data_IF_632505958519
#
_entry.id   IF_632505958519
#
_cell.length_a   1.000
_cell.length_b   1.000
_cell.length_c   1.000
_cell.angle_alpha   90.00
_cell.angle_beta   90.00
_cell.angle_gamma   90.00
#
_symmetry.space_group_name_H-M   'P 1'
#
loop_
_entity.id
_entity.type
_entity.pdbx_description
1 polymer ?
#
# COMPACT_ATOMS: atom_id res chain seq x y z
N UNK A 1 -12.09 8.16 77.53
CA UNK A 1 -12.29 7.33 76.53
C UNK A 1 -13.45 7.64 75.61
N UNK A 2 -13.20 7.90 74.42
CA UNK A 2 -13.97 9.17 73.58
C UNK A 2 -13.83 8.15 72.40
N UNK A 3 -14.99 7.07 71.80
CA UNK A 3 -14.60 6.64 70.48
C UNK A 3 -15.16 6.89 69.18
N UNK A 4 -14.19 7.53 68.70
CA UNK A 4 -14.17 8.03 67.03
C UNK A 4 -14.49 7.09 65.98
N UNK A 5 -15.59 6.69 65.67
CA UNK A 5 -16.46 5.93 64.60
C UNK A 5 -16.11 6.93 63.30
N UNK A 6 -15.26 5.99 62.45
CA UNK A 6 -14.66 6.53 60.68
C UNK A 6 -15.61 5.76 60.01
N UNK A 7 -16.77 6.38 59.62
CA UNK A 7 -17.42 5.24 58.46
C UNK A 7 -17.02 5.86 57.30
N UNK A 8 -15.82 5.26 56.74
CA UNK A 8 -15.60 5.52 55.32
C UNK A 8 -16.51 4.75 54.39
N UNK A 9 -17.83 5.31 53.74
CA UNK A 9 -18.09 4.25 52.45
C UNK A 9 -17.42 4.44 51.61
N UNK A 10 -16.55 3.65 51.54
CA UNK A 10 -15.60 3.55 50.24
C UNK A 10 -16.36 2.57 49.36
N UNK A 11 -17.27 3.02 48.40
CA UNK A 11 -17.92 2.35 47.14
C UNK A 11 -16.77 2.13 46.61
N UNK A 12 -16.53 0.69 46.63
CA UNK A 12 -15.49 0.28 45.59
C UNK A 12 -15.99 0.44 43.94
N UNK A 13 -14.81 1.25 43.86
CA UNK A 13 -14.79 1.15 42.57
C UNK A 13 -14.10 -0.18 41.56
N UNK A 14 -14.82 -1.23 41.21
CA UNK A 14 -14.53 -1.94 40.65
C UNK A 14 -14.17 -1.32 39.41
N UNK A 15 -12.25 -1.15 38.58
CA UNK A 15 -12.35 -1.02 37.14
C UNK A 15 -12.41 -2.27 36.31
N UNK A 16 -13.58 -2.26 35.47
CA UNK A 16 -13.97 -3.62 34.60
C UNK A 16 -12.57 -3.90 34.81
N UNK A 17 -12.17 -5.19 35.27
CA UNK A 17 -11.06 -5.91 34.76
C UNK A 17 -10.93 -6.58 33.40
N UNK A 18 -11.60 -6.44 32.22
CA UNK A 18 -11.66 -6.85 31.02
C UNK A 18 -10.58 -6.12 30.00
N UNK A 19 -9.16 -7.48 30.03
CA UNK A 19 -8.42 -6.86 29.23
C UNK A 19 -9.04 -6.98 27.91
N UNK A 20 -8.71 -5.65 27.26
CA UNK A 20 -9.59 -5.72 25.97
C UNK A 20 -8.68 -6.98 25.12
N UNK A 21 -10.10 -7.53 24.52
CA UNK A 21 -9.69 -8.88 23.68
C UNK A 21 -9.02 -8.32 22.31
N UNK A 22 -8.78 -7.36 21.94
CA UNK A 22 -7.93 -6.87 20.73
C UNK A 22 -6.47 -5.97 21.48
N UNK A 23 -5.38 -6.40 21.27
CA UNK A 23 -4.35 -5.51 21.42
C UNK A 23 -4.19 -4.43 20.27
N UNK A 24 -4.72 -3.33 20.27
CA UNK A 24 -4.21 -2.85 18.65
C UNK A 24 -3.18 -2.07 18.28
N UNK A 25 -2.12 -2.27 19.63
CA UNK A 25 -0.80 -1.53 19.61
C UNK A 25 -0.01 -2.11 18.41
N UNK A 26 0.59 -1.30 17.46
CA UNK A 26 1.24 -1.28 16.23
C UNK A 26 0.48 -1.97 15.01
N UNK A 27 -1.19 -1.87 15.11
CA UNK A 27 -2.19 -2.19 14.07
C UNK A 27 -2.04 -0.84 13.02
N UNK A 28 -1.71 -1.29 12.31
CA UNK A 28 -1.57 -0.21 11.11
C UNK A 28 -3.65 0.00 10.98
N UNK A 29 -4.31 1.02 11.27
CA UNK A 29 -5.70 0.99 11.47
C UNK A 29 -6.23 1.78 9.83
N UNK A 30 -6.63 1.74 9.33
CA UNK A 30 -6.69 2.42 8.13
C UNK A 30 -8.06 3.67 8.04
N UNK A 31 -8.93 3.20 8.68
CA UNK A 31 -10.07 3.76 9.04
C UNK A 31 -10.52 3.36 10.58
N UNK A 32 -11.33 4.47 11.10
CA UNK A 32 -12.37 4.16 12.66
C UNK A 32 -13.67 5.16 12.31
N UNK A 33 -14.98 4.62 12.38
CA UNK A 33 -15.89 5.28 12.32
C UNK A 33 -17.02 4.67 13.14
N UNK A 34 -17.64 5.36 14.08
CA UNK A 34 -18.38 4.86 15.41
C UNK A 34 -19.48 4.84 14.28
N UNK A 35 -20.37 5.21 13.72
CA UNK A 35 -21.54 4.67 12.41
C UNK A 35 -21.17 4.91 10.74
N UNK A 36 -21.93 4.19 10.25
CA UNK A 36 -21.23 3.86 9.17
C UNK A 36 -22.92 3.40 8.57
N UNK A 37 -23.14 4.60 7.71
CA UNK A 37 -24.82 4.27 6.85
C UNK A 37 -24.51 3.60 5.37
N UNK A 38 -22.96 3.55 5.32
CA UNK A 38 -22.79 2.93 3.48
C UNK A 38 -21.40 2.00 3.91
N UNK A 39 -21.18 1.71 2.93
CA UNK A 39 -19.69 0.70 2.76
C UNK A 39 -18.54 1.80 3.27
N UNK A 40 -17.44 0.89 4.41
CA UNK A 40 -16.40 1.58 4.93
C UNK A 40 -15.56 0.93 3.97
N UNK A 41 -14.97 1.76 3.13
CA UNK A 41 -13.99 1.51 1.99
C UNK A 41 -12.35 1.99 2.87
N UNK A 42 -12.16 1.22 3.29
CA UNK A 42 -10.10 1.60 3.70
C UNK A 42 -9.39 1.11 2.76
N UNK A 43 -8.51 1.56 1.99
CA UNK A 43 -7.58 1.34 1.53
C UNK A 43 -6.22 1.36 2.57
N UNK A 44 -5.54 0.46 2.29
CA UNK A 44 -4.77 0.02 3.36
C UNK A 44 -2.94 0.35 2.38
N UNK A 45 -1.95 1.41 1.95
CA UNK A 45 -1.27 1.41 1.54
C UNK A 45 -0.08 0.52 2.41
N UNK A 46 0.35 -0.73 2.17
CA UNK A 46 1.28 -0.73 2.74
C UNK A 46 2.99 -0.83 2.07
N UNK A 47 3.17 0.53 2.31
CA UNK A 47 4.85 0.70 1.24
C UNK A 47 6.04 0.00 1.46
N UNK A 48 6.36 -0.59 0.70
CA UNK A 48 7.59 -1.16 1.02
C UNK A 48 8.65 -0.12 1.74
N UNK A 49 9.82 -0.75 2.58
CA UNK A 49 10.57 0.37 3.00
C UNK A 49 12.08 0.78 2.72
N UNK A 50 12.55 1.98 2.83
CA UNK A 50 13.36 2.37 1.47
C UNK A 50 14.16 1.61 1.04
N UNK A 51 14.94 0.61 1.57
CA UNK A 51 15.84 -0.04 1.28
C UNK A 51 15.04 -1.27 0.03
N UNK A 52 13.97 -1.67 0.90
CA UNK A 52 13.16 -2.52 -0.13
C UNK A 52 12.84 -1.82 -1.91
N UNK A 53 12.34 -0.32 -1.41
CA UNK A 53 12.05 0.16 -2.74
C UNK A 53 13.32 0.44 -3.14
N UNK A 54 14.38 0.33 -3.20
CA UNK A 54 15.61 0.72 -4.03
C UNK A 54 16.02 -0.40 -4.88
N UNK A 55 15.84 -1.49 -4.13
CA UNK A 55 15.85 -2.64 -4.81
C UNK A 55 14.77 -2.98 -5.98
N UNK A 56 13.26 -2.55 -5.58
CA UNK A 56 12.25 -2.80 -6.15
C UNK A 56 12.32 -1.91 -7.47
N UNK A 57 13.27 -0.44 -7.12
CA UNK A 57 13.36 0.32 -8.57
C UNK A 57 14.23 -0.09 -9.65
N UNK A 58 15.38 -0.84 -8.99
CA UNK A 58 16.86 -1.60 -9.80
C UNK A 58 15.89 -2.72 -10.50
N UNK A 59 14.86 -3.43 -9.97
CA UNK A 59 14.22 -4.49 -11.09
C UNK A 59 13.24 -3.60 -12.06
N UNK A 60 12.95 -3.09 -11.77
CA UNK A 60 11.84 -1.95 -12.79
C UNK A 60 12.40 -1.68 -14.07
N UNK A 61 13.94 -1.04 -13.45
CA UNK A 61 15.25 -0.38 -14.47
C UNK A 61 15.26 -1.05 -15.08
N UNK A 62 15.88 -2.57 -14.63
CA UNK A 62 16.63 -3.54 -15.32
C UNK A 62 15.54 -3.89 -16.61
N UNK A 63 14.44 -4.45 -16.56
CA UNK A 63 13.19 -4.49 -17.20
C UNK A 63 13.38 -3.76 -17.89
N UNK A 64 12.95 -2.29 -17.87
CA UNK A 64 13.29 -1.40 -19.02
C UNK A 64 14.07 -1.58 -19.87
N UNK A 65 14.84 -1.42 -19.16
CA UNK A 65 16.33 -1.39 -19.67
C UNK A 65 16.53 -2.65 -20.88
N UNK A 66 16.29 -4.11 -20.34
CA UNK A 66 16.22 -5.26 -21.23
C UNK A 66 15.33 -4.79 -22.29
N UNK A 67 14.00 -4.42 -22.12
CA UNK A 67 13.21 -4.63 -23.37
C UNK A 67 13.03 -3.55 -24.74
N UNK A 68 14.21 -2.26 -24.13
CA UNK A 68 14.43 -0.78 -24.88
C UNK A 68 15.55 -1.81 -25.48
N UNK A 69 16.33 -2.24 -25.25
CA UNK A 69 17.68 -3.20 -26.20
C UNK A 69 16.44 -4.17 -27.64
N UNK A 70 15.77 -4.96 -26.69
CA UNK A 70 15.46 -5.56 -27.77
C UNK A 70 13.85 -4.71 -28.92
N UNK A 71 13.27 -3.82 -28.04
CA UNK A 71 12.04 -2.86 -28.59
C UNK A 71 12.35 -1.59 -29.06
N UNK A 72 12.99 -1.41 -30.07
CA UNK A 72 13.17 0.57 -30.59
C UNK A 72 12.17 1.58 -30.01
N UNK A 73 12.48 2.74 -29.96
CA UNK A 73 11.23 3.40 -29.71
C UNK A 73 11.27 4.76 -30.26
N UNK A 74 11.89 4.69 -31.53
CA UNK A 74 12.05 5.49 -32.87
C UNK A 74 10.72 5.92 -33.39
N UNK A 75 9.52 5.16 -33.05
CA UNK A 75 8.25 5.97 -34.07
C UNK A 75 7.07 5.63 -32.83
N UNK A 76 6.37 6.26 -33.23
CA UNK A 76 4.77 6.06 -32.67
C UNK A 76 4.32 5.05 -31.91
N UNK A 77 4.30 3.98 -33.45
CA UNK A 77 4.43 2.55 -33.42
C UNK A 77 5.24 1.75 -32.42
N UNK A 78 6.38 1.67 -32.61
CA UNK A 78 7.29 0.80 -31.98
C UNK A 78 7.20 1.45 -30.31
N UNK A 79 6.88 2.82 -29.85
CA UNK A 79 6.54 3.10 -28.65
C UNK A 79 5.46 2.01 -28.07
N UNK A 80 4.15 2.10 -28.94
CA UNK A 80 2.82 1.24 -28.13
C UNK A 80 3.36 0.42 -28.40
N UNK A 81 4.01 -0.72 -28.94
CA UNK A 81 4.47 -1.97 -29.21
C UNK A 81 5.64 -2.05 -27.58
N UNK A 82 6.35 -1.36 -27.62
CA UNK A 82 7.49 -1.47 -26.19
C UNK A 82 6.09 -1.41 -24.90
N UNK A 83 5.27 -0.52 -24.79
CA UNK A 83 4.34 -0.10 -23.95
C UNK A 83 3.39 -1.69 -23.32
N UNK A 84 3.53 -2.00 -24.36
CA UNK A 84 2.64 -3.64 -24.60
C UNK A 84 3.53 -4.71 -24.39
N UNK A 85 4.27 -4.69 -24.24
CA UNK A 85 5.69 -5.35 -24.14
C UNK A 85 5.71 -5.35 -22.25
N UNK A 86 5.86 -3.83 -21.76
CA UNK A 86 5.88 -3.96 -20.42
C UNK A 86 5.18 -3.76 -19.56
N UNK A 87 4.02 -3.86 -19.89
CA UNK A 87 2.50 -4.57 -19.70
C UNK A 87 2.31 -5.88 -19.92
N UNK A 88 2.54 -6.66 -20.98
CA UNK A 88 2.89 -7.83 -20.67
C UNK A 88 3.85 -8.78 -20.01
N UNK A 89 5.36 -8.00 -19.60
CA UNK A 89 5.87 -9.03 -18.76
C UNK A 89 5.78 -8.45 -17.52
N UNK A 90 4.66 -7.58 -17.25
CA UNK A 90 4.30 -7.03 -15.72
C UNK A 90 3.21 -8.08 -14.94
N UNK A 91 2.10 -8.72 -16.06
CA UNK A 91 1.06 -9.48 -16.32
C UNK A 91 1.51 -10.65 -16.41
N UNK A 92 2.58 -11.02 -16.62
CA UNK A 92 3.15 -12.42 -16.51
C UNK A 92 4.06 -12.87 -15.48
N UNK A 93 4.03 -11.66 -15.04
CA UNK A 93 5.42 -11.65 -13.64
C UNK A 93 4.55 -11.09 -12.58
N UNK A 94 3.85 -12.55 -11.67
CA UNK A 94 3.30 -12.09 -10.38
C UNK A 94 4.17 -11.09 -9.37
N UNK A 95 5.45 -11.36 -9.48
CA UNK A 95 6.58 -10.51 -8.35
C UNK A 95 6.59 -9.17 -9.00
N UNK A 96 6.74 -9.04 -10.03
CA UNK A 96 6.81 -7.71 -10.68
C UNK A 96 5.88 -6.94 -10.34
N UNK A 97 4.30 -6.87 -10.67
CA UNK A 97 3.38 -7.15 -9.98
C UNK A 97 3.04 -6.53 -9.01
N UNK A 98 2.69 -7.44 -7.79
CA UNK A 98 3.39 -6.97 -6.20
C UNK A 98 4.65 -6.18 -6.04
N UNK A 99 5.38 -6.14 -6.60
CA UNK A 99 6.60 -5.47 -6.20
C UNK A 99 5.98 -3.74 -6.89
N UNK A 100 5.01 -3.89 -8.05
CA UNK A 100 4.30 -2.19 -8.37
C UNK A 100 3.41 -1.94 -7.29
N UNK A 101 2.56 -2.81 -6.94
CA UNK A 101 1.75 -2.70 -5.72
C UNK A 101 2.09 -2.24 -4.02
N UNK A 102 3.69 -2.56 -3.78
CA UNK A 102 4.05 -2.83 -2.54
C UNK A 102 4.71 -1.31 -2.76
N UNK A 103 5.43 -1.26 -3.83
CA UNK A 103 6.06 0.71 -4.11
C UNK A 103 5.41 1.66 -3.79
N UNK A 104 4.74 1.14 -4.49
CA UNK A 104 3.48 2.29 -4.88
C UNK A 104 3.70 3.41 -5.61
N UNK A 105 3.44 4.60 -5.71
CA UNK A 105 3.25 5.71 -6.24
C UNK A 105 4.96 6.17 -6.62
N UNK A 106 5.73 5.65 -5.66
CA UNK A 106 7.46 5.88 -6.36
C UNK A 106 7.46 4.92 -7.02
N UNK A 107 7.48 3.73 -7.34
CA UNK A 107 7.22 3.08 -8.75
C UNK A 107 6.81 3.08 -9.24
N UNK A 108 6.19 3.88 -9.46
CA UNK A 108 4.88 4.41 -10.66
C UNK A 108 5.50 5.24 -11.33
N UNK A 109 6.23 6.41 -10.37
CA UNK A 109 6.81 7.25 -10.95
C UNK A 109 8.34 7.22 -11.54
N UNK A 110 9.13 6.05 -11.69
CA UNK A 110 9.99 5.21 -12.41
C UNK A 110 9.01 4.63 -12.98
N UNK A 111 8.48 3.82 -13.94
CA UNK A 111 8.02 3.31 -14.48
C UNK A 111 7.22 3.99 -15.73
N UNK A 112 6.44 4.95 -15.26
CA UNK A 112 6.05 5.83 -16.27
C UNK A 112 6.49 6.90 -17.17
N UNK A 113 7.52 7.26 -16.87
CA UNK A 113 8.26 8.27 -17.67
C UNK A 113 8.61 7.90 -18.86
N UNK A 114 9.79 6.46 -18.57
CA UNK A 114 10.11 5.78 -20.20
C UNK A 114 9.08 5.05 -20.95
N UNK A 115 7.85 5.11 -20.50
CA UNK A 115 7.02 4.15 -21.34
C UNK A 115 5.89 5.79 -21.91
N UNK A 116 6.26 6.95 -21.84
CA UNK A 116 5.19 8.01 -22.13
C UNK A 116 3.94 8.13 -21.49
N UNK A 117 3.98 6.97 -20.06
CA UNK A 117 2.01 7.48 -20.18
C UNK A 117 2.06 8.39 -19.17
N UNK A 118 1.17 9.60 -18.35
CA UNK A 118 1.10 9.95 -17.96
C UNK A 118 1.23 9.33 -16.26
N UNK A 119 1.44 9.92 -15.34
CA UNK A 119 1.82 9.60 -13.85
C UNK A 119 0.27 9.00 -13.25
N UNK A 120 -0.73 9.81 -13.58
CA UNK A 120 -2.04 9.91 -13.22
C UNK A 120 -2.71 8.41 -13.91
N UNK A 121 -2.20 7.87 -15.03
CA UNK A 121 -3.00 6.48 -15.18
C UNK A 121 -2.24 5.48 -14.62
N UNK A 122 -0.69 5.90 -14.16
CA UNK A 122 -0.53 4.64 -13.51
C UNK A 122 -0.99 4.71 -11.74
N UNK A 123 -1.36 5.62 -11.48
CA UNK A 123 -1.62 5.40 -10.40
C UNK A 123 -2.79 5.20 -10.13
N UNK A 124 -3.88 5.29 -11.00
CA UNK A 124 -5.35 4.38 -11.09
C UNK A 124 -4.98 2.98 -11.69
N UNK A 125 -4.21 2.45 -12.24
CA UNK A 125 -4.00 1.03 -12.37
C UNK A 125 -3.33 0.85 -10.85
N UNK A 126 -2.65 1.37 -10.18
CA UNK A 126 -1.74 0.72 -9.41
C UNK A 126 -3.62 0.68 -8.28
N UNK A 127 -4.12 1.63 -8.32
CA UNK A 127 -5.72 1.61 -7.30
C UNK A 127 -6.52 0.15 -7.72
N UNK A 128 -6.08 -0.14 -9.06
CA UNK A 128 -7.19 -1.08 -9.59
C UNK A 128 -6.81 -2.40 -8.89
N UNK A 129 -5.36 -2.38 -8.71
CA UNK A 129 -4.42 -3.55 -8.73
C UNK A 129 -4.58 -3.65 -7.32
N UNK A 130 -4.33 -3.05 -6.54
CA UNK A 130 -4.56 -3.03 -5.16
C UNK A 130 -6.14 -3.77 -4.45
N UNK A 131 -6.84 -3.10 -5.34
CA UNK A 131 -8.09 -3.26 -5.09
C UNK A 131 -8.61 -4.93 -5.34
N UNK A 132 -7.79 -5.72 -6.11
CA UNK A 132 -8.00 -6.81 -6.74
C UNK A 132 -7.23 -8.31 -6.31
N UNK A 133 -6.88 -7.99 -5.03
CA UNK A 133 -6.36 -9.06 -4.01
C UNK A 133 -7.33 -9.39 -3.15
#
# INVERSE_FOLDING_TARGET
MDAIIIISNLQSFNPMSETPKYDLRGANIANFADTVQGDQKAVQHNYATPQNLAEAAQEIQQLISQLTQTYPTNTEVEKQTFVAQVDAEIKKNSRLRSILITGGIELIKILCPPLGIPIEMGKKWLETASLSE
#
